data_IF_116766533954
#
_entry.id   IF_116766533954
#
_cell.length_a   1.000
_cell.length_b   1.000
_cell.length_c   1.000
_cell.angle_alpha   90.00
_cell.angle_beta   90.00
_cell.angle_gamma   90.00
#
_symmetry.space_group_name_H-M   'P 1'
#
loop_
_entity.id
_entity.type
_entity.pdbx_description
1 polymer ?
#
# COMPACT_ATOMS: atom_id res chain seq x y z
N UNK A 1 20.59 4.97 -23.13
CA UNK A 1 20.66 4.71 -21.97
C UNK A 1 20.00 3.78 -21.96
N UNK A 2 21.24 2.57 -21.03
CA UNK A 2 20.36 1.20 -20.92
C UNK A 2 19.18 1.29 -20.01
N UNK A 3 18.36 0.19 -19.91
CA UNK A 3 16.84 0.68 -19.34
C UNK A 3 17.60 -0.38 -18.44
N UNK A 4 17.48 0.35 -16.85
CA UNK A 4 17.96 0.16 -15.42
C UNK A 4 16.76 -0.66 -15.24
N UNK A 5 16.34 -2.46 -15.43
CA UNK A 5 14.92 -2.85 -15.04
C UNK A 5 15.50 -3.27 -13.45
N UNK A 6 14.61 -3.35 -12.41
CA UNK A 6 14.48 -3.79 -11.04
C UNK A 6 13.62 -5.13 -10.93
N UNK A 7 13.82 -5.96 -11.08
CA UNK A 7 12.84 -7.10 -10.52
C UNK A 7 12.50 -6.74 -8.81
N UNK A 8 11.13 -6.81 -8.82
CA UNK A 8 10.69 -6.88 -7.16
C UNK A 8 9.77 -8.43 -7.29
N UNK A 9 10.27 -8.94 -5.98
CA UNK A 9 9.74 -10.26 -5.95
C UNK A 9 8.58 -10.04 -4.59
N UNK A 10 7.90 -11.12 -3.95
CA UNK A 10 7.23 -11.62 -2.95
C UNK A 10 8.46 -11.86 -1.90
N UNK A 11 8.33 -11.42 -0.77
CA UNK A 11 8.97 -11.94 0.15
C UNK A 11 8.33 -13.34 0.78
N UNK A 12 9.02 -13.60 2.00
CA UNK A 12 8.48 -14.92 2.67
C UNK A 12 6.83 -14.73 3.70
N UNK A 13 5.70 -14.96 2.75
CA UNK A 13 4.51 -15.38 3.45
C UNK A 13 3.74 -14.06 2.78
N UNK A 14 4.31 -13.16 1.92
CA UNK A 14 3.39 -12.14 1.34
C UNK A 14 2.88 -12.29 -0.05
N UNK A 15 2.02 -11.59 -0.86
CA UNK A 15 1.60 -12.02 -1.90
C UNK A 15 1.81 -11.72 -3.14
N UNK A 16 1.58 -11.29 -4.17
CA UNK A 16 1.59 -10.74 -5.46
C UNK A 16 3.16 -10.76 -6.19
N UNK A 17 3.49 -10.41 -6.80
CA UNK A 17 4.40 -10.43 -7.89
C UNK A 17 5.06 -11.55 -8.56
N UNK A 18 6.08 -11.65 -9.00
CA UNK A 18 7.29 -10.11 -9.46
C UNK A 18 6.76 -9.49 -10.80
N UNK A 19 7.04 -7.88 -9.73
CA UNK A 19 6.83 -7.23 -11.17
C UNK A 19 8.24 -6.29 -11.17
N UNK A 20 8.23 -5.77 -12.38
CA UNK A 20 9.52 -5.24 -13.33
C UNK A 20 8.93 -3.46 -12.96
N UNK A 21 10.27 -3.04 -12.89
CA UNK A 21 10.06 -1.77 -12.25
C UNK A 21 11.22 -0.86 -13.24
N UNK A 22 10.68 0.59 -13.89
CA UNK A 22 12.12 0.28 -14.45
C UNK A 22 11.46 2.53 -14.18
N UNK A 23 12.58 3.17 -14.81
CA UNK A 23 12.29 4.25 -14.80
C UNK A 23 11.74 5.08 -16.44
N UNK A 24 10.62 6.04 -16.19
CA UNK A 24 10.21 6.58 -17.83
C UNK A 24 10.49 7.89 -17.90
N UNK A 25 10.47 8.58 -18.68
CA UNK A 25 10.66 10.06 -19.07
C UNK A 25 9.80 10.87 -18.42
N UNK A 26 8.82 10.41 -17.35
CA UNK A 26 7.50 10.60 -16.22
C UNK A 26 8.14 10.80 -14.75
N UNK A 27 8.55 8.77 -14.54
CA UNK A 27 8.11 8.19 -13.73
C UNK A 27 9.34 8.25 -13.29
N UNK A 28 10.21 8.72 -11.98
CA UNK A 28 11.74 9.05 -11.75
C UNK A 28 11.67 8.98 -10.22
N UNK A 29 10.74 8.84 -9.55
CA UNK A 29 10.93 8.94 -8.05
C UNK A 29 10.06 7.73 -7.39
N UNK A 30 10.90 7.14 -6.98
CA UNK A 30 10.76 5.55 -5.53
C UNK A 30 10.02 6.64 -4.15
N UNK A 31 8.73 6.25 -3.81
CA UNK A 31 8.16 7.01 -2.77
C UNK A 31 8.62 5.80 -1.58
N UNK A 32 8.87 6.58 -0.77
CA UNK A 32 8.84 5.36 1.03
C UNK A 32 7.99 6.52 1.48
N UNK A 33 6.91 5.66 2.32
CA UNK A 33 5.96 5.50 2.86
C UNK A 33 5.60 4.71 3.98
N UNK A 34 7.04 4.40 4.88
CA UNK A 34 7.16 3.34 5.76
C UNK A 34 7.20 4.57 7.16
N UNK A 35 6.47 5.51 7.42
CA UNK A 35 6.47 6.20 8.96
C UNK A 35 7.63 7.42 8.91
N UNK A 36 8.19 7.70 7.95
CA UNK A 36 8.97 9.23 7.78
C UNK A 36 10.73 8.11 7.35
N UNK A 37 11.24 9.32 6.84
CA UNK A 37 12.83 8.67 6.44
C UNK A 37 12.72 7.83 5.13
N UNK A 38 13.18 7.20 4.57
CA UNK A 38 13.70 6.46 3.58
C UNK A 38 14.12 4.85 4.06
N UNK A 39 13.07 4.07 3.80
CA UNK A 39 13.03 3.06 3.79
C UNK A 39 14.66 1.85 3.40
N UNK A 40 15.09 0.97 3.64
CA UNK A 40 16.52 0.12 2.98
C UNK A 40 15.88 -0.54 1.73
N UNK A 41 14.36 -0.84 1.90
CA UNK A 41 14.26 -1.29 0.45
C UNK A 41 13.88 -0.37 -0.48
N UNK A 42 13.20 0.87 -0.46
CA UNK A 42 13.04 1.82 -1.45
C UNK A 42 14.60 2.50 -2.01
N UNK A 43 15.60 2.85 -0.95
CA UNK A 43 17.12 3.04 -1.23
C UNK A 43 17.15 2.11 -1.70
N UNK A 44 17.40 0.95 -1.82
CA UNK A 44 18.11 -0.48 -2.75
C UNK A 44 17.19 -0.33 -4.45
N UNK A 45 16.02 0.01 -4.31
CA UNK A 45 14.98 -0.30 -5.39
C UNK A 45 15.84 1.34 -6.25
N UNK A 46 15.85 2.55 -5.83
CA UNK A 46 16.12 3.62 -6.06
C UNK A 46 17.91 3.64 -6.59
N UNK A 47 18.62 3.06 -5.92
CA UNK A 47 20.38 2.51 -6.10
C UNK A 47 20.41 2.20 -7.31
N UNK A 48 19.48 1.20 -7.36
CA UNK A 48 19.58 -0.04 -8.31
C UNK A 48 18.56 0.79 -10.09
N UNK A 49 17.47 1.40 -9.72
CA UNK A 49 17.21 2.30 -11.10
C UNK A 49 17.74 3.61 -11.07
N UNK A 50 19.08 4.17 -10.16
CA UNK A 50 19.38 5.00 -10.14
C UNK A 50 18.49 6.61 -10.62
N UNK A 51 17.28 6.24 -9.44
CA UNK A 51 17.04 7.40 -9.68
C UNK A 51 16.38 7.61 -7.51
N UNK A 52 15.97 9.20 -7.27
CA UNK A 52 15.92 10.05 -6.40
C UNK A 52 14.94 8.53 -5.00
N UNK A 53 15.13 8.45 -3.96
CA UNK A 53 14.30 8.07 -3.42
C UNK A 53 13.56 8.87 -2.43
N UNK A 54 12.41 9.60 -2.12
CA UNK A 54 11.71 10.63 -1.65
C UNK A 54 10.97 9.96 -0.41
N UNK A 55 10.95 10.81 1.08
CA UNK A 55 10.04 10.28 1.89
C UNK A 55 8.92 10.70 1.29
N UNK A 56 7.77 10.12 1.09
CA UNK A 56 6.43 10.62 0.75
C UNK A 56 5.55 11.08 2.34
N UNK A 57 5.73 10.82 3.28
CA UNK A 57 5.47 12.03 4.37
C UNK A 57 5.69 13.18 4.63
N UNK A 58 7.20 13.36 4.20
CA UNK A 58 7.58 14.86 4.29
C UNK A 58 7.30 15.45 3.03
N UNK A 59 7.42 14.61 1.72
CA UNK A 59 7.52 15.53 0.60
C UNK A 59 6.22 14.86 0.03
N UNK A 60 4.89 15.88 -0.65
CA UNK A 60 4.23 15.72 -1.61
C UNK A 60 4.54 15.27 -3.34
N UNK A 61 4.50 13.76 -3.08
CA UNK A 61 4.88 13.44 -4.59
C UNK A 61 3.67 13.02 -4.97
N UNK A 62 3.43 13.64 -6.63
CA UNK A 62 2.42 13.44 -7.13
C UNK A 62 2.43 11.75 -7.72
N UNK A 63 1.58 10.85 -7.71
CA UNK A 63 1.42 10.05 -8.44
C UNK A 63 2.30 9.13 -10.03
N UNK A 64 1.68 10.32 -10.68
CA UNK A 64 2.29 10.50 -12.40
C UNK A 64 3.63 10.37 -12.56
N UNK A 65 4.46 10.88 -10.82
CA UNK A 65 5.82 10.76 -10.81
C UNK A 65 6.63 9.86 -10.49
N UNK A 66 5.43 9.07 -9.82
CA UNK A 66 5.92 7.59 -8.97
C UNK A 66 6.08 6.12 -9.89
N UNK A 67 7.37 5.86 -9.63
CA UNK A 67 8.10 4.36 -10.20
C UNK A 67 7.34 3.54 -9.61
N UNK A 68 7.58 3.68 -8.29
CA UNK A 68 6.60 2.86 -7.16
C UNK A 68 6.65 3.12 -5.92
N UNK A 69 5.77 2.82 -5.15
CA UNK A 69 5.44 3.24 -3.94
C UNK A 69 5.75 2.32 -2.82
N UNK A 70 6.93 2.55 -2.34
CA UNK A 70 7.23 1.18 -0.73
C UNK A 70 6.26 1.85 0.76
N UNK A 71 5.73 1.19 1.29
CA UNK A 71 4.64 1.26 2.12
C UNK A 71 4.70 0.03 3.16
N UNK A 72 4.54 0.77 4.62
CA UNK A 72 4.58 0.44 5.52
C UNK A 72 2.98 0.03 5.74
N UNK A 73 2.40 -0.90 5.79
CA UNK A 73 0.91 -1.18 5.67
C UNK A 73 0.44 -1.44 6.73
N UNK A 74 1.36 -1.88 8.02
CA UNK A 74 0.87 -2.27 9.23
C UNK A 74 -0.72 -2.05 10.11
N UNK A 75 -1.71 -3.01 9.28
CA UNK A 75 -2.72 -3.01 10.09
C UNK A 75 -3.98 -1.34 9.90
N UNK A 76 -3.22 -0.88 8.64
CA UNK A 76 -3.95 0.47 7.83
C UNK A 76 -4.28 0.30 6.48
N UNK A 77 -5.12 0.98 5.98
CA UNK A 77 -5.96 -0.03 4.50
C UNK A 77 -5.06 1.07 3.20
N UNK A 78 -3.44 1.53 3.23
CA UNK A 78 -3.14 1.68 2.87
C UNK A 78 -2.26 1.13 1.55
N UNK A 79 -2.80 -0.44 1.86
CA UNK A 79 -2.14 -1.37 0.84
C UNK A 79 -2.71 -0.77 -0.62
N UNK A 80 -4.29 -0.52 -1.21
CA UNK A 80 -5.03 -0.67 -2.18
C UNK A 80 -5.01 1.13 -2.60
N UNK A 81 -4.52 1.98 -1.88
CA UNK A 81 -4.52 3.80 -2.04
C UNK A 81 -3.83 3.82 -3.42
N UNK A 82 -2.43 3.38 -3.51
CA UNK A 82 -1.33 3.44 -4.80
C UNK A 82 -1.67 2.89 -5.94
N UNK A 83 -2.34 1.31 -5.72
CA UNK A 83 -2.87 0.64 -6.62
C UNK A 83 -3.63 1.57 -7.30
N UNK A 84 -4.67 1.99 -6.55
CA UNK A 84 -6.14 2.98 -7.11
C UNK A 84 -5.65 4.59 -8.25
N UNK A 85 -4.34 4.38 -8.07
CA UNK A 85 -3.90 5.57 -9.02
C UNK A 85 -2.79 5.07 -9.93
N UNK A 86 -3.29 3.67 -10.17
CA UNK A 86 -2.21 3.24 -11.07
C UNK A 86 -0.71 2.87 -10.59
N UNK A 87 -0.63 3.40 -9.79
CA UNK A 87 1.16 3.05 -8.95
C UNK A 87 1.45 2.05 -8.26
N UNK A 88 2.57 0.94 -8.89
CA UNK A 88 2.94 -0.04 -8.76
C UNK A 88 3.40 0.30 -7.01
N UNK A 89 3.02 -1.32 -6.34
CA UNK A 89 3.18 -0.89 -4.40
C UNK A 89 4.02 -2.00 -4.25
N UNK A 90 4.89 -1.62 -3.47
CA UNK A 90 5.85 -2.61 -2.42
C UNK A 90 4.93 -2.12 -1.17
N UNK A 91 4.49 -3.28 -0.52
CA UNK A 91 4.46 -3.57 0.98
C UNK A 91 5.57 -4.58 1.62
N UNK A 92 6.07 -3.51 3.03
CA UNK A 92 7.10 -4.61 3.50
C UNK A 92 6.69 -5.13 4.39
N UNK A 93 4.97 -5.17 4.61
CA UNK A 93 5.00 -6.23 5.84
C UNK A 93 3.91 -7.51 4.86
N UNK A 94 4.06 -8.34 5.41
CA UNK A 94 3.46 -9.83 4.75
C UNK A 94 1.99 -9.40 4.70
N UNK A 95 1.21 -8.72 3.76
CA UNK A 95 0.14 -8.68 3.85
C UNK A 95 -1.00 -9.13 2.74
N UNK A 96 -1.81 -9.88 2.31
CA UNK A 96 -2.36 -10.35 1.86
C UNK A 96 -3.64 -9.11 1.03
N UNK A 97 -4.02 -8.78 0.13
CA UNK A 97 -5.16 -8.15 -0.53
C UNK A 97 -6.52 -8.28 -0.24
N UNK A 98 -7.06 -7.21 0.51
CA UNK A 98 -8.17 -7.04 1.69
C UNK A 98 -8.61 -5.78 1.81
N UNK A 99 -10.23 -5.54 1.97
CA UNK A 99 -10.92 -3.95 2.14
C UNK A 99 -11.55 -3.77 1.01
N UNK A 100 -11.88 -2.51 0.89
CA UNK A 100 -12.55 -1.75 0.10
C UNK A 100 -11.96 -1.93 -1.01
N UNK A 101 -10.81 -1.86 -1.23
CA UNK A 101 -9.82 -1.19 -2.45
C UNK A 101 -8.99 -2.29 -2.90
N UNK A 102 -9.17 -3.82 -2.44
CA UNK A 102 -8.93 -4.70 -3.73
C UNK A 102 -9.20 -5.31 -4.98
N UNK A 103 -9.93 -4.38 -5.69
CA UNK A 103 -10.77 -4.34 -7.11
C UNK A 103 -9.45 -4.01 -7.78
N UNK A 104 -8.32 -2.98 -7.04
CA UNK A 104 -7.29 -2.65 -7.84
C UNK A 104 -6.07 -3.15 -7.93
N UNK A 105 -5.98 -4.26 -6.43
CA UNK A 105 -4.47 -4.93 -6.00
C UNK A 105 -4.79 -5.99 -7.30
N UNK A 106 -3.61 -6.03 -7.92
CA UNK A 106 -3.64 -7.18 -8.70
C UNK A 106 -1.83 -7.86 -8.73
N UNK A 107 -1.61 -9.40 -9.08
CA UNK A 107 -0.11 -9.60 -9.00
C UNK A 107 0.70 -8.77 -9.39
N UNK A 108 0.65 -7.81 -10.38
CA UNK A 108 1.71 -7.38 -11.27
C UNK A 108 1.49 -6.04 -10.87
N UNK A 109 0.74 -5.17 -9.62
CA UNK A 109 0.73 -4.03 -9.52
C UNK A 109 1.06 -4.09 -7.89
N UNK A 110 0.99 -5.02 -7.15
CA UNK A 110 0.90 -5.13 -6.18
C UNK A 110 1.87 -6.29 -5.78
N UNK A 111 2.66 -6.04 -4.17
CA UNK A 111 3.80 -7.06 -4.26
C UNK A 111 3.69 -6.71 -2.29
N UNK A 112 4.04 -7.74 -1.39
CA UNK A 112 3.72 -7.71 0.15
C UNK A 112 4.75 -8.11 0.37
N UNK A 113 5.54 -8.23 2.11
CA UNK A 113 6.13 -8.82 2.24
C UNK A 113 7.82 -8.64 1.98
N UNK A 114 7.90 -7.52 0.95
CA UNK A 114 9.10 -7.63 0.54
C UNK A 114 10.18 -7.16 1.45
N UNK A 115 11.45 -7.65 1.46
CA UNK A 115 12.98 -7.37 1.67
C UNK A 115 13.79 -6.94 1.05
N UNK A 116 15.14 -6.42 1.46
CA UNK A 116 15.97 -6.14 0.62
C UNK A 116 16.72 -7.26 -0.04
N UNK A 117 16.44 -8.49 0.33
CA UNK A 117 17.01 -9.67 -0.64
C UNK A 117 15.95 -9.86 -1.66
N UNK A 118 14.87 -9.46 -2.25
CA UNK A 118 13.96 -9.76 -2.60
C UNK A 118 13.79 -9.01 -4.03
N UNK A 119 14.84 -7.86 -4.14
CA UNK A 119 15.18 -6.87 -4.99
C UNK A 119 16.22 -7.00 -5.59
N UNK A 120 16.12 -7.60 -6.81
CA UNK A 120 17.11 -7.81 -7.61
C UNK A 120 17.64 -7.09 -8.60
N UNK A 121 18.04 -6.81 -9.87
CA UNK A 121 18.66 -6.58 -11.17
C UNK A 121 17.82 -7.15 -11.98
N UNK A 122 17.07 -7.05 -12.74
CA UNK A 122 16.80 -7.89 -13.90
C UNK A 122 17.43 -7.73 -15.29
N UNK A 123 18.13 -8.93 -15.33
CA UNK A 123 19.26 -8.51 -16.62
C UNK A 123 18.18 -8.93 -17.70
N UNK A 124 17.89 -7.70 -18.87
CA UNK A 124 17.75 -7.42 -19.86
C UNK A 124 17.27 -8.68 -20.84
N UNK A 125 16.52 -9.55 -19.96
CA UNK A 125 15.66 -10.90 -21.12
C UNK A 125 14.12 -11.09 -20.36
N UNK A 126 13.48 -10.30 -21.13
CA UNK A 126 11.91 -10.84 -21.02
C UNK A 126 11.38 -9.22 -21.37
N UNK A 127 10.19 -9.46 -21.87
CA UNK A 127 9.75 -8.25 -22.70
C UNK A 127 8.84 -7.27 -21.83
N UNK A 128 9.21 -5.69 -22.63
CA UNK A 128 8.35 -4.99 -21.92
C UNK A 128 6.86 -5.17 -22.26
N UNK A 129 6.58 -4.70 -21.44
CA UNK A 129 4.88 -4.66 -20.60
C UNK A 129 4.26 -3.06 -21.35
N UNK A 130 4.15 -2.79 -22.71
CA UNK A 130 3.30 -1.64 -22.84
C UNK A 130 2.42 -0.63 -21.23
N UNK A 131 2.53 0.54 -21.37
CA UNK A 131 1.51 0.97 -20.27
C UNK A 131 -0.12 0.76 -20.74
N UNK A 132 -0.85 0.15 -19.37
CA UNK A 132 -2.06 0.07 -19.82
C UNK A 132 -2.72 1.16 -20.21
N UNK A 133 -3.74 1.23 -21.28
CA UNK A 133 -4.37 2.04 -21.90
C UNK A 133 -5.73 1.73 -21.44
N UNK A 134 -6.74 2.95 -20.60
CA UNK A 134 -7.66 2.68 -19.90
C UNK A 134 -8.69 2.14 -21.29
N UNK A 135 -9.87 1.13 -20.85
CA UNK A 135 -10.99 1.64 -21.49
C UNK A 135 -11.79 2.24 -20.87
N UNK A 136 -12.52 3.23 -21.47
CA UNK A 136 -13.60 3.95 -21.18
C UNK A 136 -14.75 2.65 -21.56
N UNK A 137 -15.97 2.17 -21.00
CA UNK A 137 -17.10 2.73 -21.46
C UNK A 137 -18.18 1.92 -20.21
N UNK A 138 -19.13 2.99 -19.46
CA UNK A 138 -20.49 2.82 -19.69
C UNK A 138 -21.28 1.53 -19.25
N UNK A 139 -21.44 1.97 -17.57
CA UNK A 139 -22.41 1.44 -17.14
C UNK A 139 -22.85 2.05 -15.83
N UNK A 140 -24.32 3.38 -15.97
CA UNK A 140 -25.21 3.11 -14.90
C UNK A 140 -24.91 3.36 -13.66
N UNK A 141 -25.32 4.95 -13.13
CA UNK A 141 -26.16 5.39 -12.10
C UNK A 141 -26.92 4.30 -11.39
N UNK A 142 -26.59 4.06 -9.86
CA UNK A 142 -27.17 4.71 -9.07
C UNK A 142 -26.94 5.07 -7.96
N UNK A 143 -27.46 5.95 -7.61
CA UNK A 143 -27.02 6.84 -5.95
C UNK A 143 -27.73 6.43 -4.78
N UNK A 144 -27.02 5.79 -4.02
CA UNK A 144 -27.79 5.94 -2.70
C UNK A 144 -26.63 6.38 -1.51
N UNK A 145 -27.16 7.65 -0.83
CA UNK A 145 -25.79 8.35 -0.17
C UNK A 145 -26.49 7.81 1.14
N UNK A 146 -25.35 7.87 1.88
CA UNK A 146 -25.58 8.64 2.99
C UNK A 146 -24.66 9.65 3.59
N UNK A 147 -25.10 10.88 3.33
CA UNK A 147 -25.25 11.95 4.53
C UNK A 147 -25.11 11.37 5.81
N UNK A 148 -24.82 11.66 6.97
CA UNK A 148 -24.72 12.52 8.00
C UNK A 148 -23.73 12.92 9.13
N UNK A 149 -23.31 14.10 9.38
CA UNK A 149 -22.84 14.20 10.18
C UNK A 149 -21.15 14.26 10.02
N UNK A 150 -19.92 14.89 9.22
CA UNK A 150 -19.53 16.52 9.92
C UNK A 150 -20.00 17.22 10.97
N UNK A 151 -19.77 17.30 11.96
CA UNK A 151 -20.19 18.23 12.76
C UNK A 151 -19.74 17.86 14.26
N UNK A 152 -18.72 17.55 14.79
CA UNK A 152 -17.99 17.48 16.74
C UNK A 152 -16.83 16.95 16.49
N UNK A 153 -15.90 16.82 15.69
CA UNK A 153 -14.68 17.23 16.10
C UNK A 153 -13.45 17.92 15.48
N UNK A 154 -13.98 19.37 15.56
CA UNK A 154 -13.19 20.61 14.65
C UNK A 154 -12.51 21.58 15.64
N UNK A 155 -13.09 21.07 17.12
CA UNK A 155 -12.47 22.05 18.73
C UNK A 155 -11.73 21.36 19.42
N UNK A 156 -11.15 20.07 19.39
CA UNK A 156 -10.02 19.79 19.84
C UNK A 156 -8.62 19.25 19.61
N UNK A 157 -8.59 19.10 17.95
CA UNK A 157 -7.33 19.06 17.45
C UNK A 157 -6.75 20.32 17.56
N UNK A 158 -6.81 21.53 17.71
CA UNK A 158 -6.31 23.05 17.20
C UNK A 158 -5.28 22.94 18.55
N UNK A 159 -5.51 22.38 19.75
CA UNK A 159 -4.91 23.00 20.95
C UNK A 159 -3.20 21.90 20.89
N UNK A 160 -3.01 20.91 20.62
CA UNK A 160 -2.37 19.92 21.01
C UNK A 160 -1.19 19.73 19.65
N UNK A 161 -1.38 20.42 18.74
CA UNK A 161 -0.79 20.87 17.20
C UNK A 161 0.81 21.87 17.54
N UNK A 162 0.84 22.64 18.18
CA UNK A 162 1.81 23.72 18.70
C UNK A 162 2.81 22.50 19.37
N UNK A 163 2.40 22.12 20.50
CA UNK A 163 3.27 21.22 21.24
C UNK A 163 4.01 19.97 21.02
N UNK A 164 3.59 19.34 19.73
CA UNK A 164 4.53 18.50 18.95
C UNK A 164 5.35 18.46 18.36
N UNK A 165 5.11 20.42 17.82
CA UNK A 165 6.33 20.38 16.55
C UNK A 165 7.27 21.40 17.48
N UNK A 166 7.76 21.67 18.71
CA UNK A 166 8.87 21.79 19.58
C UNK A 166 9.68 20.73 19.97
N UNK A 167 9.21 19.79 19.66
CA UNK A 167 9.89 18.66 20.24
C UNK A 167 10.99 17.33 19.18
N UNK A 168 10.22 17.26 17.65
CA UNK A 168 10.29 16.47 17.04
C UNK A 168 11.91 16.77 16.00
N UNK A 169 12.07 18.26 16.46
CA UNK A 169 13.09 18.35 15.53
C UNK A 169 14.51 18.37 15.92
N UNK A 170 14.70 17.92 17.16
CA UNK A 170 16.37 18.08 18.30
C UNK A 170 16.26 16.54 18.16
N UNK A 171 15.64 15.32 18.19
CA UNK A 171 16.26 14.03 18.97
C UNK A 171 16.56 12.97 17.73
N UNK A 172 17.78 13.84 17.43
CA UNK A 172 19.06 12.70 16.69
C UNK A 172 18.88 11.23 17.83
N UNK A 173 19.00 9.98 17.61
CA UNK A 173 19.09 8.92 18.41
C UNK A 173 18.95 8.53 19.83
N UNK A 174 17.61 8.41 20.52
CA UNK A 174 17.17 8.15 21.53
C UNK A 174 16.38 6.64 21.80
N UNK A 175 17.55 5.53 21.79
CA UNK A 175 17.12 4.12 21.96
C UNK A 175 15.74 3.69 22.46
N UNK A 176 15.36 4.66 23.57
CA UNK A 176 14.18 4.60 24.11
C UNK A 176 13.13 4.45 23.08
N UNK A 177 13.20 5.80 21.99
CA UNK A 177 11.93 6.15 20.67
C UNK A 177 11.97 4.77 20.01
N UNK A 178 13.00 3.87 19.58
CA UNK A 178 13.23 3.35 18.91
C UNK A 178 12.39 1.77 19.35
N UNK A 179 12.67 1.66 20.40
CA UNK A 179 11.70 0.83 21.51
C UNK A 179 10.26 0.64 21.69
N UNK A 180 9.84 2.18 21.59
CA UNK A 180 8.49 2.48 21.73
C UNK A 180 8.29 2.37 20.51
N UNK A 181 9.17 2.33 19.30
CA UNK A 181 8.47 2.68 18.09
C UNK A 181 8.56 1.23 17.11
N UNK A 182 9.22 0.52 17.72
CA UNK A 182 9.17 -0.93 17.03
C UNK A 182 8.21 -2.06 18.32
N UNK A 183 7.91 -1.90 19.55
CA UNK A 183 6.69 -1.50 20.08
C UNK A 183 5.28 -1.65 19.63
N UNK A 184 5.00 -0.49 18.79
CA UNK A 184 4.07 -0.08 18.57
C UNK A 184 4.07 -0.51 17.06
N UNK A 185 5.12 -0.86 16.40
CA UNK A 185 5.25 -2.22 15.20
C UNK A 185 4.51 -3.11 15.06
N UNK A 186 5.20 -3.92 16.39
CA UNK A 186 4.72 -5.43 16.85
C UNK A 186 3.69 -5.39 16.80
N UNK A 187 2.99 -4.56 17.97
CA UNK A 187 1.82 -4.86 18.61
C UNK A 187 0.91 -4.58 16.75
N UNK A 188 0.97 -3.39 16.28
CA UNK A 188 0.49 -3.49 14.93
C UNK A 188 0.42 -4.03 13.91
N UNK A 189 1.38 -5.43 13.94
CA UNK A 189 1.35 -6.11 13.44
C UNK A 189 0.63 -7.46 13.84
N UNK A 190 0.03 -7.66 15.09
CA UNK A 190 -0.54 -8.67 15.86
C UNK A 190 -2.23 -8.20 15.48
N UNK A 191 -2.25 -6.84 15.58
CA UNK A 191 -3.68 -6.79 15.19
C UNK A 191 -3.88 -6.43 13.89
N UNK A 192 -3.09 -6.17 12.88
CA UNK A 192 -3.04 -6.00 11.63
C UNK A 192 -3.68 -7.43 11.11
N UNK A 193 -2.72 -8.50 11.53
CA UNK A 193 -3.05 -9.83 11.41
C UNK A 193 -4.77 -10.30 11.91
N UNK A 194 -4.96 -10.00 13.06
CA UNK A 194 -6.05 -10.34 13.78
C UNK A 194 -7.47 -9.23 12.64
N UNK A 195 -7.04 -8.25 12.58
CA UNK A 195 -7.98 -7.51 11.75
C UNK A 195 -8.36 -8.02 10.26
N UNK A 196 -7.16 -8.41 9.19
CA UNK A 196 -7.60 -8.97 8.46
C UNK A 196 -8.09 -10.60 8.57
N UNK A 197 -7.61 -11.43 9.62
CA UNK A 197 -8.12 -12.36 9.12
C UNK A 197 -10.18 -12.16 9.79
N UNK A 198 -10.40 -10.90 10.22
CA UNK A 198 -11.59 -10.96 10.96
C UNK A 198 -11.88 -10.25 9.69
N UNK A 199 -12.12 -9.22 8.76
CA UNK A 199 -12.13 -8.69 7.75
C UNK A 199 -12.62 -9.68 6.73
N UNK A 200 -11.58 -11.06 6.13
CA UNK A 200 -11.47 -11.56 5.47
C UNK A 200 -12.89 -12.65 5.51
N UNK A 201 -12.91 -13.31 7.03
CA UNK A 201 -13.94 -14.01 7.34
C UNK A 201 -15.41 -12.97 6.94
N UNK A 202 -15.80 -11.54 7.01
CA UNK A 202 -16.98 -11.32 7.23
C UNK A 202 -16.87 -10.92 5.96
N UNK A 203 -16.10 -10.97 4.99
CA UNK A 203 -16.58 -11.12 3.08
C UNK A 203 -16.84 -12.48 2.39
N UNK A 204 -15.94 -13.37 3.44
CA UNK A 204 -16.61 -14.65 3.60
C UNK A 204 -18.27 -14.78 3.57
N UNK A 205 -18.28 -14.66 4.69
CA UNK A 205 -19.88 -14.91 4.96
C UNK A 205 -20.83 -14.00 4.24
N UNK A 206 -19.98 -12.66 3.61
CA UNK A 206 -20.87 -11.82 2.78
C UNK A 206 -21.26 -12.21 1.69
N UNK A 207 -20.25 -12.62 0.96
CA UNK A 207 -20.16 -12.76 -0.73
C UNK A 207 -20.82 -14.83 -0.60
N UNK A 208 -20.33 -15.03 -0.02
CA UNK A 208 -20.29 -16.64 -0.10
C UNK A 208 -21.76 -17.34 0.84
N UNK A 209 -21.72 -17.04 2.05
CA UNK A 209 -22.47 -17.32 3.02
C UNK A 209 -24.28 -16.94 2.97
N UNK A 210 -23.59 -15.78 2.99
CA UNK A 210 -25.90 -15.06 2.98
C UNK A 210 -26.47 -15.56 1.59
N UNK A 211 -25.31 -14.90 0.57
CA UNK A 211 -26.20 -15.83 -0.84
C UNK A 211 -27.11 -17.11 -0.65
N UNK A 212 -25.66 -18.10 -0.32
CA UNK A 212 -25.85 -19.61 -0.29
C UNK A 212 -27.49 -19.43 0.74
N UNK A 213 -27.15 -18.96 2.00
CA UNK A 213 -28.59 -19.15 2.91
C UNK A 213 -29.96 -18.18 2.40
N UNK A 214 -29.89 -17.25 1.33
CA UNK A 214 -31.14 -17.18 0.56
C UNK A 214 -31.36 -17.96 -0.02
N UNK A 215 -30.50 -18.35 -0.91
CA UNK A 215 -30.83 -19.18 -1.77
C UNK A 215 -31.66 -20.80 -1.41
N UNK A 216 -31.25 -21.14 -0.29
CA UNK A 216 -31.53 -22.55 0.47
C UNK A 216 -32.83 -22.23 0.96
N UNK A 217 -33.19 -20.97 1.80
CA UNK A 217 -34.09 -20.30 2.28
C UNK A 217 -35.78 -20.30 1.32
N UNK A 218 -35.31 -19.77 -0.14
CA UNK A 218 -35.93 -19.79 -1.09
C UNK A 218 -36.58 -21.00 -1.88
N UNK A 219 -35.81 -22.05 -1.85
CA UNK A 219 -35.93 -23.24 -1.69
C UNK A 219 -36.38 -24.00 -1.17
N UNK A 220 -36.40 -24.02 0.17
CA UNK A 220 -37.70 -24.78 1.26
C UNK A 220 -38.54 -23.97 1.17
N UNK A 221 -38.53 -22.70 1.24
CA UNK A 221 -39.80 -21.84 1.40
C UNK A 221 -41.37 -22.07 0.17
N UNK A 222 -40.97 -22.53 -0.93
CA UNK A 222 -41.70 -23.04 -2.07
C UNK A 222 -42.70 -24.08 -1.96
#
# INVERSE_FOLDING_TARGET
MAEKVVKVSKGKGGWGGPFLLQETETLKIVASITGGGIHPVAKKIADYLGVQAVDGFSTKVEPSQMICAVIDCGGTARCGVYPKFGVKTVDIIATSPSGPLIKFMNEENFCSGVTVNDVAMADGSAPVVVPFVAPASDAKKVEVKPEVKKEAVTKVVEKKKEEAKKEMANNKQNPFVKAISSIGRAVGGVVGVFYQAGRESIDIVIKNVLPFMAFISMMIGL
#
